data_IF_288564309333
#
_entry.id   IF_288564309333
#
_cell.length_a   1.000
_cell.length_b   1.000
_cell.length_c   1.000
_cell.angle_alpha   90.00
_cell.angle_beta   90.00
_cell.angle_gamma   90.00
#
_symmetry.space_group_name_H-M   'P 1'
#
loop_
_entity.id
_entity.type
_entity.pdbx_description
1 polymer ?
#
# COMPACT_ATOMS: atom_id res chain seq x y z
N UNK A 1 26.51 15.23 12.98
CA UNK A 1 25.25 15.06 13.58
C UNK A 1 24.96 16.71 14.47
N UNK A 2 24.03 17.10 13.64
CA UNK A 2 23.52 18.41 14.56
C UNK A 2 23.06 18.10 15.80
N UNK A 3 22.90 18.67 16.69
CA UNK A 3 21.91 17.72 17.94
C UNK A 3 20.28 17.85 17.21
N UNK A 4 19.48 16.94 18.08
CA UNK A 4 17.96 16.55 17.72
C UNK A 4 17.46 17.96 18.67
N UNK A 5 16.94 19.18 18.25
CA UNK A 5 16.00 19.87 18.51
C UNK A 5 15.27 19.08 19.81
N UNK A 6 14.73 18.02 19.85
CA UNK A 6 13.86 17.82 20.97
C UNK A 6 14.21 17.11 21.95
N UNK A 7 15.91 16.44 21.76
CA UNK A 7 16.68 15.52 22.64
C UNK A 7 16.33 14.15 23.17
N UNK A 8 15.13 13.57 22.05
CA UNK A 8 14.87 12.52 21.47
C UNK A 8 16.06 11.34 21.85
N UNK A 9 15.94 10.07 21.87
CA UNK A 9 16.98 9.38 21.56
C UNK A 9 16.17 7.95 21.22
N UNK A 10 14.95 7.47 21.51
CA UNK A 10 14.72 6.03 21.37
C UNK A 10 13.93 6.87 20.12
N UNK A 11 13.20 5.18 19.45
CA UNK A 11 11.88 5.24 18.69
C UNK A 11 10.58 5.49 19.71
N UNK A 12 10.88 5.00 20.40
CA UNK A 12 9.60 4.70 21.46
C UNK A 12 9.54 6.61 22.08
N UNK A 13 10.31 7.31 22.16
CA UNK A 13 10.31 8.85 22.68
C UNK A 13 10.08 9.74 21.68
N UNK A 14 10.13 9.09 20.05
CA UNK A 14 9.43 10.02 19.06
C UNK A 14 8.02 9.38 19.00
N UNK A 15 7.64 8.40 18.91
CA UNK A 15 6.19 7.90 18.85
C UNK A 15 5.37 8.39 19.82
N UNK A 16 6.14 8.57 21.27
CA UNK A 16 5.03 9.63 21.85
C UNK A 16 5.39 10.77 21.97
N UNK A 17 6.27 11.21 21.18
CA UNK A 17 6.02 12.78 21.00
C UNK A 17 5.02 12.70 19.39
N UNK A 18 5.00 12.08 18.83
CA UNK A 18 3.50 12.33 17.53
C UNK A 18 2.13 11.90 18.23
N UNK A 19 2.08 11.52 19.30
CA UNK A 19 0.73 10.74 19.84
C UNK A 19 0.44 12.23 20.81
N UNK A 20 1.22 13.26 21.07
CA UNK A 20 0.21 14.13 21.71
C UNK A 20 0.72 15.39 20.55
N UNK A 21 1.41 15.49 19.50
CA UNK A 21 1.46 16.31 19.13
C UNK A 21 0.44 17.13 17.95
N UNK A 22 -0.56 16.70 18.33
CA UNK A 22 -2.12 17.11 17.36
C UNK A 22 -3.46 16.54 18.04
N UNK A 23 -4.19 18.17 18.46
CA UNK A 23 -5.31 17.46 19.53
C UNK A 23 -6.25 16.31 18.90
N UNK A 24 -5.99 15.86 17.03
CA UNK A 24 -6.98 14.92 17.11
C UNK A 24 -5.86 13.66 16.33
N UNK A 25 -6.41 12.64 16.37
CA UNK A 25 -5.96 11.39 15.87
C UNK A 25 -5.85 10.87 14.51
N UNK A 26 -7.04 11.61 13.74
CA UNK A 26 -7.49 11.38 12.28
C UNK A 26 -8.10 13.09 12.14
N UNK A 27 -7.23 13.40 11.22
CA UNK A 27 -7.43 14.99 10.96
C UNK A 27 -7.28 15.04 9.40
N UNK A 28 -8.18 15.22 8.50
CA UNK A 28 -8.36 14.92 7.59
C UNK A 28 -7.72 16.07 6.85
N UNK A 29 -6.62 15.94 5.55
CA UNK A 29 -6.17 16.91 4.59
C UNK A 29 -4.64 17.08 4.33
N UNK A 30 -4.36 17.67 3.26
CA UNK A 30 -2.91 17.38 3.10
C UNK A 30 -2.08 18.51 2.82
N UNK A 31 -2.89 19.70 3.04
CA UNK A 31 -2.14 21.17 3.58
C UNK A 31 -1.26 21.17 4.36
N UNK A 32 -1.09 20.77 5.60
CA UNK A 32 0.11 20.59 6.66
C UNK A 32 1.18 19.66 6.49
N UNK A 33 0.56 18.47 5.73
CA UNK A 33 1.77 17.51 5.45
C UNK A 33 2.24 18.01 4.14
N UNK A 34 1.80 18.68 3.01
CA UNK A 34 2.39 18.89 1.94
C UNK A 34 3.41 20.23 1.97
N UNK A 35 2.97 21.10 3.25
CA UNK A 35 3.81 21.98 3.37
C UNK A 35 5.28 21.86 3.94
N UNK A 36 4.99 20.46 4.82
CA UNK A 36 6.35 20.05 5.55
C UNK A 36 6.82 19.26 4.82
N UNK A 37 6.48 18.23 3.70
CA UNK A 37 7.26 17.41 2.92
C UNK A 37 7.85 18.57 1.70
N UNK A 38 7.27 19.81 1.35
CA UNK A 38 8.25 20.80 0.53
C UNK A 38 9.69 21.24 1.17
N UNK A 39 9.10 21.53 2.57
CA UNK A 39 10.57 22.29 3.42
C UNK A 39 11.14 20.74 3.48
N UNK A 40 10.84 20.25 3.44
CA UNK A 40 11.85 18.46 3.50
C UNK A 40 12.44 18.54 2.23
N UNK A 41 11.77 18.88 1.04
CA UNK A 41 12.25 18.66 -0.20
C UNK A 41 12.17 16.89 -0.32
N UNK A 42 11.08 16.40 -0.21
CA UNK A 42 10.43 14.88 -0.56
C UNK A 42 10.57 15.17 -1.87
N UNK A 43 10.71 14.07 -3.09
CA UNK A 43 10.72 13.60 -4.36
C UNK A 43 11.46 12.76 -4.83
N UNK A 44 10.56 11.82 -4.96
CA UNK A 44 11.31 10.47 -5.69
C UNK A 44 11.37 10.32 -7.16
N UNK A 45 12.82 9.82 -7.87
CA UNK A 45 13.03 10.16 -9.33
C UNK A 45 12.49 8.76 -10.15
N UNK A 46 12.09 7.92 -9.14
CA UNK A 46 11.43 6.53 -9.65
C UNK A 46 10.44 6.32 -9.77
N UNK A 47 10.00 5.84 -10.36
CA UNK A 47 8.41 5.07 -10.79
C UNK A 47 7.63 4.79 -8.97
N UNK A 48 6.59 5.20 -8.85
CA UNK A 48 5.57 5.67 -7.44
C UNK A 48 4.00 4.42 -7.94
N UNK A 49 4.24 3.41 -7.17
CA UNK A 49 2.74 2.99 -7.06
C UNK A 49 1.92 3.13 -5.82
N UNK A 50 0.62 3.55 -6.01
CA UNK A 50 -0.08 3.86 -4.85
C UNK A 50 -1.11 2.53 -4.98
N UNK A 51 -1.20 2.22 -3.61
CA UNK A 51 -2.31 0.89 -3.42
C UNK A 51 -3.54 1.31 -2.61
N UNK A 52 -5.02 2.19 -2.85
CA UNK A 52 -5.88 2.30 -2.20
C UNK A 52 -7.08 1.37 -2.01
N UNK A 53 -7.43 0.75 -1.55
CA UNK A 53 -9.14 0.13 -1.32
C UNK A 53 -9.32 -0.37 0.50
N UNK A 54 -10.28 -1.32 0.49
CA UNK A 54 -10.80 -1.17 1.57
C UNK A 54 -10.20 -2.86 2.21
N UNK A 55 -10.17 -3.53 1.37
CA UNK A 55 -9.37 -5.35 1.84
C UNK A 55 -7.97 -5.31 0.46
N UNK A 56 -7.45 -5.71 1.06
CA UNK A 56 -6.46 -6.74 0.23
C UNK A 56 -4.93 -5.80 -0.31
N UNK A 57 -4.89 -4.27 0.54
CA UNK A 57 -3.81 -3.36 -0.06
C UNK A 57 -2.61 -4.20 0.38
N UNK A 58 -2.23 -4.46 1.68
CA UNK A 58 -1.09 -4.75 1.97
C UNK A 58 -0.56 -6.07 1.56
N UNK A 59 -1.74 -6.95 0.80
CA UNK A 59 -0.92 -8.41 -0.17
C UNK A 59 -0.79 -7.84 -1.26
N UNK A 60 -1.49 -6.70 -1.66
CA UNK A 60 -0.94 -6.08 -3.27
C UNK A 60 -0.11 -5.41 -3.53
N UNK A 61 0.68 -4.71 -2.27
CA UNK A 61 1.89 -3.97 -1.51
C UNK A 61 3.12 -5.31 -1.63
N UNK A 62 2.80 -6.25 -0.89
CA UNK A 62 3.95 -7.57 -0.75
C UNK A 62 3.76 -8.24 -1.94
N UNK A 63 2.91 -8.50 -2.76
CA UNK A 63 3.53 -9.16 -4.26
C UNK A 63 3.97 -8.26 -5.77
N UNK A 64 3.70 -6.91 -5.42
CA UNK A 64 4.33 -6.18 -5.84
C UNK A 64 5.90 -6.24 -5.72
N UNK A 65 6.20 -6.00 -4.15
CA UNK A 65 7.74 -5.80 -3.50
C UNK A 65 8.47 -7.40 -3.95
N UNK A 66 7.36 -8.46 -3.76
CA UNK A 66 8.27 -9.71 -4.16
C UNK A 66 8.63 -10.40 -5.92
N UNK A 67 7.97 -9.38 -6.52
CA UNK A 67 7.79 -9.61 -8.08
C UNK A 67 9.02 -8.26 -8.64
N UNK A 68 8.84 -7.50 -8.01
CA UNK A 68 9.86 -6.65 -8.67
C UNK A 68 11.26 -6.83 -8.10
N UNK A 69 11.32 -7.13 -6.67
CA UNK A 69 12.62 -8.27 -6.42
C UNK A 69 13.20 -8.88 -7.04
N UNK A 70 12.54 -9.91 -7.33
CA UNK A 70 13.05 -11.08 -8.12
C UNK A 70 13.08 -10.66 -9.38
N UNK A 71 12.62 -9.61 -9.76
CA UNK A 71 13.11 -8.80 -11.35
C UNK A 71 14.39 -7.60 -11.12
N UNK A 72 14.84 -8.11 -9.69
CA UNK A 72 16.28 -6.70 -9.07
C UNK A 72 15.90 -5.88 -9.11
N UNK A 73 15.10 -5.31 -8.98
CA UNK A 73 14.54 -3.84 -8.28
C UNK A 73 15.07 -3.38 -6.89
N UNK A 74 15.58 -2.13 -6.71
CA UNK A 74 15.34 -1.80 -4.91
C UNK A 74 14.18 -1.31 -4.79
N UNK A 75 13.33 -1.94 -4.20
CA UNK A 75 12.43 -1.54 -3.61
C UNK A 75 11.62 -0.78 -2.67
N UNK A 76 10.91 0.19 -2.60
CA UNK A 76 10.70 0.45 -1.04
C UNK A 76 9.27 0.33 -0.59
N UNK A 77 8.48 -0.43 0.24
CA UNK A 77 7.46 -0.40 0.18
C UNK A 77 6.82 0.38 1.87
N UNK A 78 5.89 1.38 1.96
CA UNK A 78 5.38 1.62 3.22
C UNK A 78 3.96 1.35 3.37
N UNK A 79 3.79 0.50 4.01
CA UNK A 79 2.16 -0.10 4.38
C UNK A 79 2.03 0.10 5.80
N UNK A 80 0.67 0.42 6.66
CA UNK A 80 -0.28 0.14 7.77
C UNK A 80 -1.03 -0.50 7.72
N UNK A 81 -1.48 -0.86 8.94
CA UNK A 81 -0.72 -0.69 10.62
C UNK A 81 0.60 -1.80 10.36
N UNK A 82 1.42 -1.49 11.53
CA UNK A 82 2.26 -2.35 12.25
C UNK A 82 1.67 -3.77 12.97
N UNK A 83 1.70 -5.01 13.12
CA UNK A 83 1.67 -6.15 13.68
C UNK A 83 2.83 -5.50 15.21
N UNK A 84 3.86 -5.76 15.09
CA UNK A 84 4.35 -6.04 16.29
C UNK A 84 5.62 -4.56 16.71
N UNK A 85 6.34 -4.22 15.50
CA UNK A 85 7.14 -2.85 15.25
C UNK A 85 6.89 -2.57 14.37
N UNK A 86 7.27 -0.92 14.81
CA UNK A 86 6.60 0.28 13.85
C UNK A 86 7.63 0.21 12.64
N UNK A 87 9.32 -0.13 12.60
CA UNK A 87 9.94 -0.65 11.59
C UNK A 87 9.22 -1.55 10.70
N UNK A 88 8.12 -2.43 10.92
CA UNK A 88 7.47 -3.38 9.95
C UNK A 88 7.10 -2.44 8.52
N UNK A 89 6.54 -0.96 9.37
CA UNK A 89 5.71 -0.03 8.21
C UNK A 89 6.67 0.43 6.90
N UNK A 90 8.07 0.25 7.08
CA UNK A 90 8.82 0.26 6.32
C UNK A 90 9.71 -0.15 5.86
N UNK A 91 9.67 -0.91 4.68
CA UNK A 91 10.58 -2.18 4.55
C UNK A 91 11.74 -1.70 3.03
N UNK A 92 12.43 -1.71 2.95
CA UNK A 92 13.57 -1.28 1.78
C UNK A 92 14.21 -2.56 1.35
N UNK A 93 13.79 -3.42 0.20
CA UNK A 93 14.41 -4.70 -0.38
C UNK A 93 14.06 -5.50 0.16
N UNK A 94 12.82 -5.37 0.42
CA UNK A 94 12.03 -7.38 1.42
C UNK A 94 12.71 -7.25 2.41
N UNK A 95 13.57 -6.09 3.20
CA UNK A 95 13.64 -5.91 4.79
C UNK A 95 13.40 -4.92 5.75
N UNK A 96 12.63 -5.09 6.82
CA UNK A 96 12.25 -3.63 7.35
C UNK A 96 13.41 -3.11 7.97
N UNK A 97 12.96 -1.64 8.12
CA UNK A 97 14.43 -0.88 8.23
C UNK A 97 14.87 -0.69 9.60
N UNK A 98 15.88 -0.48 9.77
CA UNK A 98 16.59 -0.35 10.93
C UNK A 98 16.17 1.17 11.81
N UNK A 99 16.14 0.99 13.05
CA UNK A 99 15.73 1.88 13.62
C UNK A 99 16.43 3.19 13.52
N UNK A 100 18.02 3.52 13.83
CA UNK A 100 18.56 4.71 13.50
C UNK A 100 17.99 5.46 12.50
N UNK A 101 17.79 5.12 11.23
CA UNK A 101 18.11 5.49 10.12
C UNK A 101 16.07 6.39 10.32
N UNK A 102 15.20 5.18 10.73
CA UNK A 102 13.90 5.90 11.17
C UNK A 102 14.39 7.13 12.27
N UNK A 103 14.52 7.19 13.55
CA UNK A 103 15.48 7.91 14.53
C UNK A 103 15.43 9.59 13.71
N UNK A 104 16.66 9.39 12.56
CA UNK A 104 16.78 10.43 12.43
C UNK A 104 16.17 11.30 11.28
N UNK A 105 15.42 10.76 10.37
CA UNK A 105 14.26 10.99 9.68
C UNK A 105 13.00 11.69 10.33
N UNK A 106 12.92 11.14 11.72
CA UNK A 106 11.56 11.91 12.98
C UNK A 106 12.14 13.29 13.08
N UNK A 107 13.56 13.11 13.65
CA UNK A 107 14.45 14.52 13.75
C UNK A 107 14.57 15.50 12.45
N UNK A 108 14.12 14.85 11.52
CA UNK A 108 14.35 15.66 10.07
C UNK A 108 12.67 16.42 9.74
N UNK A 109 11.92 15.53 10.13
CA UNK A 109 10.43 15.67 10.26
C UNK A 109 10.53 17.17 11.22
N UNK A 110 10.76 16.97 12.33
CA UNK A 110 10.62 18.06 13.66
C UNK A 110 11.38 19.30 13.09
N UNK A 111 12.56 19.39 12.62
CA UNK A 111 13.04 20.24 12.22
C UNK A 111 12.07 21.52 11.31
N UNK A 112 11.65 20.58 10.05
CA UNK A 112 11.18 21.38 9.05
C UNK A 112 10.02 21.09 9.53
N UNK A 113 8.83 21.06 10.34
CA UNK A 113 7.78 21.49 10.63
C UNK A 113 8.26 22.60 11.65
N UNK A 114 8.97 22.63 12.47
CA UNK A 114 9.90 24.16 13.37
C UNK A 114 10.44 25.07 12.55
N UNK A 115 10.57 24.67 11.36
CA UNK A 115 11.33 25.46 10.43
C UNK A 115 10.85 27.12 10.33
N UNK A 116 9.53 27.87 10.75
CA UNK A 116 9.42 29.02 10.35
C UNK A 116 8.06 29.32 11.37
N UNK A 117 7.47 29.90 12.01
CA UNK A 117 6.38 30.18 13.22
C UNK A 117 5.39 30.50 12.66
N UNK A 118 4.23 30.16 12.93
CA UNK A 118 4.10 28.71 13.29
C UNK A 118 4.44 27.62 13.32
N UNK A 119 4.53 27.03 14.29
CA UNK A 119 4.90 25.56 13.81
C UNK A 119 3.62 25.02 13.50
N UNK A 120 4.12 23.60 12.41
CA UNK A 120 2.80 23.11 11.89
C UNK A 120 2.95 22.15 12.89
N UNK A 121 1.29 21.83 12.90
CA UNK A 121 0.87 20.92 13.97
C UNK A 121 0.73 19.27 12.91
N UNK A 122 1.05 18.31 13.03
CA UNK A 122 1.10 16.98 12.25
C UNK A 122 0.22 15.81 12.86
N UNK A 123 -0.60 15.14 12.61
CA UNK A 123 -1.18 13.87 13.35
C UNK A 123 -0.05 12.94 13.22
N UNK A 124 -0.07 11.90 14.28
CA UNK A 124 0.90 11.11 14.24
C UNK A 124 1.09 10.25 12.83
N UNK A 125 -0.23 9.90 11.76
CA UNK A 125 -0.53 9.58 10.93
C UNK A 125 0.78 10.07 9.71
N UNK A 126 0.40 11.26 9.85
CA UNK A 126 0.86 13.12 8.59
C UNK A 126 2.54 12.48 9.46
N UNK A 127 3.06 12.65 10.48
CA UNK A 127 4.64 13.09 10.72
C UNK A 127 5.18 11.19 10.62
N UNK A 128 4.75 10.30 10.67
CA UNK A 128 5.61 8.88 10.61
C UNK A 128 5.75 8.97 8.88
N UNK A 129 4.62 9.25 8.30
CA UNK A 129 4.41 9.08 6.91
C UNK A 129 5.75 10.08 6.25
N UNK A 130 5.62 11.06 6.60
CA UNK A 130 7.05 11.85 6.49
C UNK A 130 8.14 11.26 6.71
N UNK A 131 8.36 11.29 8.09
CA UNK A 131 9.85 10.37 7.99
C UNK A 131 10.07 9.30 7.04
N UNK A 132 8.91 8.64 6.45
CA UNK A 132 9.23 7.11 6.29
C UNK A 132 9.64 7.60 4.40
N UNK A 133 8.67 8.93 4.11
CA UNK A 133 8.98 9.05 2.73
C UNK A 133 10.43 9.79 2.52
N UNK A 134 10.82 10.60 3.63
CA UNK A 134 12.09 10.87 3.57
C UNK A 134 13.49 10.06 3.65
N UNK A 135 13.06 9.35 4.54
CA UNK A 135 13.88 7.67 4.30
C UNK A 135 13.88 7.03 3.16
N UNK A 136 12.77 6.57 2.33
CA UNK A 136 12.63 6.50 0.81
C UNK A 136 13.31 7.35 0.02
N UNK A 137 13.31 8.72 -0.09
CA UNK A 137 13.80 9.33 -0.82
C UNK A 137 15.44 9.79 -0.66
N UNK A 138 15.65 8.89 0.13
CA UNK A 138 17.38 9.03 0.31
C UNK A 138 18.14 7.38 0.21
N UNK A 139 17.30 6.48 -0.05
CA UNK A 139 17.68 5.49 -0.02
C UNK A 139 18.11 4.36 -1.67
N UNK A 140 17.81 5.35 -2.37
CA UNK A 140 18.41 5.47 -4.14
C UNK A 140 17.43 3.99 -5.01
N UNK A 141 16.31 4.45 -4.63
CA UNK A 141 15.43 3.18 -4.81
C UNK A 141 15.13 2.93 -5.90
N UNK A 142 14.95 2.17 -7.09
CA UNK A 142 14.27 1.81 -8.07
C UNK A 142 12.91 1.93 -8.69
N UNK A 143 11.35 1.49 -7.68
CA UNK A 143 10.48 1.13 -7.53
C UNK A 143 9.71 2.03 -6.10
N UNK A 144 9.19 2.99 -5.88
CA UNK A 144 8.53 3.09 -4.39
C UNK A 144 7.01 2.40 -4.25
N UNK A 145 6.61 1.85 -3.47
CA UNK A 145 5.25 1.16 -3.48
C UNK A 145 4.56 1.67 -2.01
N UNK A 146 3.47 2.86 -2.25
CA UNK A 146 3.09 3.21 -1.16
C UNK A 146 1.30 2.80 -0.71
N UNK A 147 1.10 1.90 0.37
CA UNK A 147 -0.31 1.70 0.31
C UNK A 147 -0.65 2.54 1.57
N UNK A 148 -1.78 2.97 1.19
CA UNK A 148 -2.93 4.18 1.58
C UNK A 148 -3.46 3.78 3.16
N UNK A 149 -3.45 4.53 4.02
CA UNK A 149 -3.75 4.42 5.14
C UNK A 149 -5.23 4.53 5.65
N UNK A 150 -5.82 5.50 5.18
CA UNK A 150 -7.25 5.90 5.07
C UNK A 150 -7.90 6.44 3.88
N UNK A 151 -9.09 5.80 2.88
CA UNK A 151 -9.84 6.60 1.84
C UNK A 151 -8.73 6.28 0.76
N UNK A 152 -7.94 7.56 0.48
CA UNK A 152 -7.16 8.01 -0.13
C UNK A 152 -7.03 9.15 -0.76
N UNK A 153 -8.02 10.16 -1.07
CA UNK A 153 -7.88 11.48 -1.76
C UNK A 153 -7.07 12.49 -0.61
N UNK A 154 -7.83 12.14 0.53
CA UNK A 154 -7.13 13.31 1.52
C UNK A 154 -6.33 12.47 2.85
N UNK A 155 -5.54 11.12 2.25
CA UNK A 155 -4.67 10.35 2.98
C UNK A 155 -3.10 11.04 3.00
N UNK A 156 -2.56 11.19 4.02
CA UNK A 156 -0.92 11.52 3.85
C UNK A 156 -0.44 11.23 2.45
N UNK A 157 -0.46 9.88 1.98
CA UNK A 157 0.32 9.37 0.75
C UNK A 157 0.13 9.91 -0.42
N UNK A 158 -0.90 10.13 0.00
CA UNK A 158 -1.21 11.20 -1.79
C UNK A 158 -0.79 12.26 -1.75
N UNK A 159 -0.17 13.05 -0.92
CA UNK A 159 0.90 14.16 -1.12
C UNK A 159 1.87 14.46 -2.33
N UNK A 160 1.89 12.04 -2.52
CA UNK A 160 3.12 11.59 -4.09
C UNK A 160 2.26 11.72 -5.11
N UNK A 161 2.51 12.17 -6.10
CA UNK A 161 1.91 11.88 -7.45
C UNK A 161 2.11 10.39 -7.83
N UNK A 162 1.33 9.53 -8.04
CA UNK A 162 1.75 8.10 -8.25
C UNK A 162 1.73 7.89 -9.78
N UNK A 163 2.89 7.15 -10.52
CA UNK A 163 2.92 7.01 -11.99
C UNK A 163 1.52 5.89 -12.06
N UNK A 164 1.44 4.86 -11.32
CA UNK A 164 -0.22 4.43 -11.38
C UNK A 164 -0.41 3.91 -10.12
N UNK A 165 -1.73 4.03 -10.07
CA UNK A 165 -2.64 3.44 -8.62
C UNK A 165 -3.33 2.33 -9.18
N UNK A 166 -3.14 1.92 -7.69
CA UNK A 166 -4.62 0.73 -7.71
C UNK A 166 -5.35 0.35 -6.10
N UNK A 167 -6.44 0.22 -6.87
CA UNK A 167 -8.13 0.30 -5.54
C UNK A 167 -8.32 -1.15 -5.77
N UNK A 168 -7.70 -1.73 -4.96
CA UNK A 168 -8.10 -3.28 -4.60
C UNK A 168 -9.55 -3.86 -4.41
N UNK A 169 -9.90 -3.41 -3.11
CA UNK A 169 -11.46 -3.96 -3.29
C UNK A 169 -12.22 -2.58 -3.05
N UNK A 170 -13.30 -2.07 -2.88
CA UNK A 170 -14.34 -1.01 -2.01
C UNK A 170 -15.38 -2.02 -1.56
N UNK A 171 -15.69 -1.61 0.00
CA UNK A 171 -16.70 -2.53 0.92
C UNK A 171 -17.04 -1.24 1.83
N UNK A 172 -17.47 -1.57 2.75
CA UNK A 172 -18.06 -0.86 4.16
C UNK A 172 -17.09 -1.07 5.08
N UNK A 173 -15.69 0.39 5.08
CA UNK A 173 -14.93 0.41 6.38
C UNK A 173 -14.99 2.14 6.41
N UNK A 174 -14.58 2.46 7.67
CA UNK A 174 -14.72 3.73 8.08
C UNK A 174 -15.21 5.09 7.57
N UNK A 175 -16.61 4.37 7.97
CA UNK A 175 -17.86 5.14 7.54
C UNK A 175 -18.33 6.22 7.79
N UNK A 176 -17.79 6.57 9.21
CA UNK A 176 -17.56 8.03 9.66
C UNK A 176 -16.65 9.53 8.87
N UNK A 177 -15.68 8.36 8.20
CA UNK A 177 -14.44 9.21 7.85
C UNK A 177 -14.79 9.37 6.28
N UNK A 178 -15.01 7.78 5.40
CA UNK A 178 -15.53 8.05 4.41
C UNK A 178 -17.15 8.09 3.67
N UNK A 179 -17.94 8.51 4.62
CA UNK A 179 -19.69 7.82 4.42
C UNK A 179 -19.98 6.55 4.62
N UNK A 180 -21.54 6.49 4.20
CA UNK A 180 -21.93 5.41 4.63
C UNK A 180 -22.42 4.28 4.02
N UNK A 181 -21.99 4.60 2.46
CA UNK A 181 -21.91 3.36 1.43
C UNK A 181 -20.80 3.54 0.13
N UNK A 182 -20.62 2.77 -0.57
CA UNK A 182 -19.66 1.99 -1.39
C UNK A 182 -19.31 3.30 -2.30
N UNK A 183 -20.49 4.26 -2.43
CA UNK A 183 -20.27 5.39 -3.84
C UNK A 183 -19.18 6.32 -2.86
N UNK A 184 -19.65 6.72 -1.87
CA UNK A 184 -18.71 7.81 -1.10
C UNK A 184 -17.36 7.00 -0.88
N UNK A 185 -17.09 5.88 0.13
CA UNK A 185 -15.95 5.47 -0.03
C UNK A 185 -15.21 5.30 -1.85
N UNK A 186 -15.72 4.77 -2.49
CA UNK A 186 -15.39 4.52 -3.50
C UNK A 186 -14.54 6.33 -4.16
N UNK A 187 -15.23 6.99 -4.11
CA UNK A 187 -14.97 8.79 -4.27
C UNK A 187 -13.53 9.02 -3.50
N UNK A 188 -13.93 9.07 -2.46
CA UNK A 188 -12.46 9.05 -1.43
C UNK A 188 -11.25 7.79 -2.04
N UNK A 189 -11.63 6.60 -2.24
CA UNK A 189 -10.34 6.06 -3.18
C UNK A 189 -10.05 6.29 -4.34
N UNK A 190 -10.46 6.98 -5.09
CA UNK A 190 -10.45 7.13 -6.41
C UNK A 190 -9.49 8.29 -6.26
N UNK A 191 -9.44 9.14 -5.55
CA UNK A 191 -8.84 10.61 -5.00
C UNK A 191 -7.07 10.19 -5.42
N UNK A 192 -6.92 8.82 -5.05
CA UNK A 192 -5.35 8.62 -5.39
C UNK A 192 -5.07 8.34 -7.30
N UNK A 193 -6.56 8.40 -8.35
CA UNK A 193 -5.45 8.14 -9.32
C UNK A 193 -4.75 9.89 -9.85
N UNK A 194 -4.38 9.39 -10.91
CA UNK A 194 -3.36 10.89 -11.59
C UNK A 194 -4.28 11.33 -13.04
N UNK A 195 -4.19 12.31 -13.50
CA UNK A 195 -4.27 12.44 -15.34
C UNK A 195 -3.54 11.43 -16.35
N UNK A 196 -3.85 10.83 -17.42
CA UNK A 196 -3.11 9.81 -17.91
C UNK A 196 -2.24 9.06 -17.42
N UNK A 197 -2.21 8.83 -16.25
CA UNK A 197 -1.69 7.96 -15.17
C UNK A 197 -2.61 6.22 -15.40
N UNK A 198 -1.92 4.94 -15.25
CA UNK A 198 -2.77 3.71 -15.00
C UNK A 198 -3.50 3.92 -13.75
N UNK A 199 -4.58 3.34 -14.02
CA UNK A 199 -5.38 3.33 -12.87
C UNK A 199 -6.28 1.71 -12.93
N UNK A 200 -5.51 0.49 -12.25
CA UNK A 200 -6.37 -0.48 -11.76
C UNK A 200 -7.26 -0.71 -11.03
N UNK A 201 -8.32 -1.05 -11.51
CA UNK A 201 -9.45 -1.68 -10.71
C UNK A 201 -9.81 -2.73 -10.39
N UNK A 202 -9.20 -3.26 -9.30
CA UNK A 202 -9.29 -5.26 -9.16
C UNK A 202 -10.72 -5.45 -8.85
N UNK A 203 -11.56 -4.29 -8.19
CA UNK A 203 -13.18 -4.93 -7.46
C UNK A 203 -13.96 -5.28 -9.03
N UNK A 204 -14.58 -6.66 -8.39
CA UNK A 204 -14.98 -7.27 -9.97
C UNK A 204 -16.47 -6.38 -9.79
N UNK A 205 -16.83 -5.69 -8.84
CA UNK A 205 -18.44 -4.58 -9.31
C UNK A 205 -18.06 -3.09 -8.52
N UNK A 206 -16.68 -2.58 -9.66
CA UNK A 206 -16.69 -0.82 -8.99
C UNK A 206 -17.89 -0.20 -8.28
N UNK A 207 -17.86 0.57 -7.91
CA UNK A 207 -18.94 2.02 -7.24
C UNK A 207 -18.81 2.96 -8.93
N UNK A 208 -19.90 3.17 -9.17
CA UNK A 208 -19.93 4.11 -10.33
C UNK A 208 -19.03 5.13 -10.21
N UNK A 209 -18.86 5.83 -9.11
CA UNK A 209 -18.07 6.91 -8.56
C UNK A 209 -16.39 6.91 -8.89
N UNK A 210 -15.68 5.57 -8.60
CA UNK A 210 -14.70 5.19 -8.85
C UNK A 210 -14.45 5.34 -10.63
N UNK A 211 -15.53 4.57 -10.92
CA UNK A 211 -15.28 4.81 -12.98
C UNK A 211 -15.46 6.27 -13.58
N UNK A 212 -16.19 7.22 -12.71
CA UNK A 212 -16.96 8.42 -13.24
C UNK A 212 -15.43 9.26 -12.90
N UNK A 213 -15.12 9.03 -11.78
CA UNK A 213 -13.58 10.11 -11.83
C UNK A 213 -12.45 9.57 -12.37
N UNK A 214 -12.20 8.34 -12.73
CA UNK A 214 -11.26 8.03 -13.44
C UNK A 214 -11.56 8.61 -14.93
N UNK A 215 -12.57 8.53 -15.41
CA UNK A 215 -13.26 9.43 -16.71
C UNK A 215 -13.01 11.18 -16.63
N UNK A 216 -13.46 11.53 -15.56
CA UNK A 216 -13.57 12.93 -15.63
C UNK A 216 -11.83 13.71 -15.18
N UNK A 217 -10.79 13.02 -14.51
CA UNK A 217 -9.80 13.08 -14.50
C UNK A 217 -8.94 12.79 -15.83
N UNK A 218 -9.25 11.76 -16.40
CA UNK A 218 -8.43 11.07 -17.77
C UNK A 218 -7.68 10.24 -17.24
N UNK A 219 -7.72 9.10 -16.43
CA UNK A 219 -6.79 8.42 -15.74
C UNK A 219 -7.07 6.99 -16.87
N UNK A 220 -5.49 6.23 -17.09
CA UNK A 220 -5.73 5.25 -18.02
C UNK A 220 -6.55 4.19 -17.16
N UNK A 221 -7.60 3.89 -17.50
CA UNK A 221 -8.41 3.09 -16.27
C UNK A 221 -8.45 1.30 -17.34
N UNK A 222 -7.81 0.77 -16.36
CA UNK A 222 -7.99 -0.52 -16.14
C UNK A 222 -9.06 -1.79 -15.73
N UNK A 223 -9.92 -2.38 -16.16
CA UNK A 223 -11.14 -2.89 -15.35
C UNK A 223 -10.60 -4.40 -14.75
N UNK A 224 -10.73 -5.36 -14.28
CA UNK A 224 -10.74 -6.63 -13.74
C UNK A 224 -12.33 -7.15 -14.92
N UNK A 225 -12.04 -8.16 -15.15
CA UNK A 225 -13.35 -8.44 -16.33
C UNK A 225 -13.56 -7.83 -17.62
N UNK A 226 -13.21 -6.40 -17.82
CA UNK A 226 -12.50 -6.09 -19.21
C UNK A 226 -11.33 -5.65 -19.65
N UNK A 227 -10.38 -5.23 -19.35
CA UNK A 227 -9.03 -4.89 -19.18
C UNK A 227 -8.04 -6.43 -18.95
N UNK A 228 -8.26 -6.81 -18.04
CA UNK A 228 -7.70 -7.91 -17.62
C UNK A 228 -8.74 -8.86 -16.72
N UNK A 229 -7.90 -10.09 -16.48
CA UNK A 229 -9.09 -11.22 -15.77
C UNK A 229 -8.49 -12.63 -16.01
N UNK A 230 -8.91 -13.29 -14.92
CA UNK A 230 -7.66 -14.45 -14.38
C UNK A 230 -8.90 -14.94 -14.71
N UNK A 231 -8.50 -16.92 -15.26
CA UNK A 231 -9.21 -18.43 -14.67
C UNK A 231 -8.23 -19.28 -13.85
N UNK A 232 -8.65 -20.18 -13.78
CA UNK A 232 -8.13 -21.13 -12.73
C UNK A 232 -8.76 -22.44 -12.88
N UNK A 233 -7.95 -23.67 -12.37
CA UNK A 233 -8.57 -24.60 -11.71
C UNK A 233 -7.83 -24.61 -10.28
N UNK A 234 -7.48 -25.72 -9.41
CA UNK A 234 -7.55 -26.23 -8.45
C UNK A 234 -5.76 -26.23 -8.28
N UNK A 235 -4.76 -26.25 -9.21
CA UNK A 235 -3.92 -26.22 -9.69
C UNK A 235 -2.74 -25.49 -9.89
N UNK A 236 -3.13 -24.72 -11.04
CA UNK A 236 -2.57 -23.58 -11.92
C UNK A 236 -3.69 -22.92 -12.07
N UNK A 237 -3.22 -21.30 -12.29
CA UNK A 237 -3.84 -19.79 -12.91
C UNK A 237 -3.44 -19.71 -13.81
N UNK A 238 -4.57 -18.83 -14.95
CA UNK A 238 -3.71 -18.04 -15.92
C UNK A 238 -3.90 -16.51 -15.74
N UNK A 239 -3.55 -15.67 -16.27
CA UNK A 239 -3.71 -14.39 -16.40
C UNK A 239 -3.91 -14.02 -17.87
N UNK A 240 -5.12 -12.89 -18.37
CA UNK A 240 -4.69 -12.53 -19.38
C UNK A 240 -5.23 -10.85 -19.19
N UNK A 241 -4.37 -9.69 -19.91
CA UNK A 241 -4.52 -8.30 -19.76
C UNK A 241 -4.44 -7.83 -21.12
N UNK A 242 -4.23 -6.71 -21.45
CA UNK A 242 -4.00 -5.59 -22.64
C UNK A 242 -2.34 -5.97 -22.91
N UNK A 243 -2.40 -6.89 -24.07
CA UNK A 243 -0.56 -7.20 -25.06
C UNK A 243 -0.14 -8.26 -24.17
N UNK A 244 -0.57 -8.77 -23.02
CA UNK A 244 0.50 -9.76 -21.91
C UNK A 244 -0.97 -10.93 -21.69
N UNK A 245 -0.48 -12.12 -21.76
CA UNK A 245 -0.89 -13.75 -21.07
C UNK A 245 0.51 -14.17 -20.19
N UNK A 246 -0.28 -14.81 -18.83
CA UNK A 246 0.03 -15.92 -18.33
C UNK A 246 -0.35 -17.23 -17.85
N UNK A 247 0.49 -18.09 -18.26
CA UNK A 247 -0.29 -19.45 -18.53
C UNK A 247 0.37 -20.63 -17.31
N UNK A 248 -0.65 -21.43 -16.55
CA UNK A 248 0.14 -22.02 -16.00
C UNK A 248 1.14 -21.59 -14.50
N UNK A 249 0.63 -20.42 -14.27
CA UNK A 249 1.16 -19.90 -12.85
C UNK A 249 0.63 -20.78 -11.35
N UNK A 250 1.44 -20.69 -10.81
CA UNK A 250 1.46 -21.38 -9.62
C UNK A 250 0.43 -20.72 -8.76
N UNK A 251 -0.67 -20.47 -8.02
CA UNK A 251 -0.99 -19.72 -6.82
C UNK A 251 -0.39 -19.18 -6.03
N UNK A 252 -0.49 -17.76 -5.83
CA UNK A 252 0.08 -17.05 -4.58
C UNK A 252 0.74 -17.65 -3.68
N UNK A 253 2.22 -17.53 -2.82
CA UNK A 253 1.75 -18.04 -1.74
C UNK A 253 1.02 -17.62 -0.18
N UNK A 254 0.78 -16.18 -0.09
CA UNK A 254 -0.19 -15.69 0.33
C UNK A 254 -2.00 -16.61 0.05
N UNK A 255 -1.99 -17.43 1.18
CA UNK A 255 -3.84 -18.11 1.16
C UNK A 255 -5.00 -16.71 1.25
N UNK A 256 -5.88 -17.39 0.35
CA UNK A 256 -7.45 -17.06 0.63
C UNK A 256 -8.07 -16.55 -0.52
N UNK A 257 -9.25 -16.84 -0.52
CA UNK A 257 -10.70 -16.30 -1.59
C UNK A 257 -10.14 -14.94 -2.60
N UNK A 258 -9.85 -13.72 -1.82
CA UNK A 258 -9.19 -12.66 -2.76
C UNK A 258 -7.69 -12.22 -3.32
N UNK A 259 -6.97 -13.42 -2.79
CA UNK A 259 -5.34 -13.29 -3.19
C UNK A 259 -5.21 -13.61 -4.52
N UNK A 260 -5.95 -14.12 -4.88
CA UNK A 260 -6.19 -13.99 -6.92
C UNK A 260 -6.35 -12.92 -7.24
N UNK A 261 -7.14 -12.48 -6.52
CA UNK A 261 -7.92 -10.99 -7.12
C UNK A 261 -6.51 -9.86 -7.00
N UNK A 262 -6.09 -9.85 -6.14
CA UNK A 262 -5.05 -9.08 -5.80
C UNK A 262 -4.15 -9.39 -6.72
N UNK A 263 -3.52 -10.36 -6.45
CA UNK A 263 -2.81 -11.13 -7.73
C UNK A 263 -2.58 -10.54 -9.13
N UNK A 264 -4.21 -10.91 -9.48
CA UNK A 264 -4.35 -10.52 -11.11
C UNK A 264 -4.73 -8.82 -10.93
N UNK A 265 -4.89 -7.92 -9.87
CA UNK A 265 -4.43 -6.41 -9.99
C UNK A 265 -2.76 -6.25 -10.25
N UNK A 266 -2.21 -7.05 -9.51
CA UNK A 266 -0.95 -6.65 -9.38
C UNK A 266 -0.22 -6.96 -10.72
N UNK A 267 -0.51 -7.93 -11.36
CA UNK A 267 -0.22 -8.09 -12.86
C UNK A 267 -0.70 -7.43 -13.87
N UNK A 268 -1.87 -6.52 -13.54
CA UNK A 268 -2.38 -5.65 -14.52
C UNK A 268 -1.29 -4.13 -14.47
N UNK A 269 -0.72 -4.21 -13.09
CA UNK A 269 -0.08 -3.09 -12.68
C UNK A 269 1.14 -2.78 -13.60
N UNK A 270 1.96 -4.38 -13.14
CA UNK A 270 3.00 -4.09 -13.62
C UNK A 270 3.23 -4.30 -15.27
N UNK A 271 1.45 -4.75 -16.03
CA UNK A 271 1.93 -4.83 -17.09
C UNK A 271 1.77 -3.40 -17.89
N UNK A 272 0.49 -2.50 -17.11
CA UNK A 272 0.72 -1.40 -17.49
C UNK A 272 1.78 -0.60 -17.43
N UNK A 273 2.88 -0.62 -16.29
CA UNK A 273 4.24 -0.20 -15.68
C UNK A 273 5.37 -0.73 -16.83
N UNK A 274 5.25 -1.46 -17.32
CA UNK A 274 6.29 -2.52 -18.47
C UNK A 274 7.35 -1.34 -19.05
N UNK A 275 7.17 -0.44 -18.98
CA UNK A 275 7.95 0.39 -20.28
C UNK A 275 9.35 1.03 -18.80
N UNK A 276 8.77 1.39 -17.98
CA UNK A 276 9.56 1.91 -16.71
C UNK A 276 10.38 0.69 -15.63
N UNK A 277 9.06 -0.74 -15.54
CA UNK A 277 9.31 -1.39 -14.82
C UNK A 277 8.84 -2.94 -15.91
N UNK A 278 10.14 -3.15 -16.02
CA UNK A 278 10.21 -4.57 -17.38
C UNK A 278 9.82 -5.84 -16.14
N UNK A 279 9.70 -6.64 -15.82
CA UNK A 279 9.29 -7.94 -15.25
C UNK A 279 9.25 -8.84 -15.99
N UNK A 280 10.33 -9.89 -15.89
CA UNK A 280 10.07 -11.19 -16.62
C UNK A 280 9.08 -12.22 -15.64
N UNK A 281 8.48 -13.26 -17.23
CA UNK A 281 7.96 -14.41 -16.43
C UNK A 281 8.67 -15.01 -15.10
N UNK A 282 9.91 -15.08 -15.49
CA UNK A 282 10.10 -16.26 -14.39
C UNK A 282 10.20 -15.56 -12.79
N UNK A 283 10.55 -14.03 -13.03
CA UNK A 283 10.19 -13.36 -11.87
C UNK A 283 8.64 -12.80 -11.19
N UNK A 284 7.82 -12.76 -12.31
CA UNK A 284 6.16 -13.22 -11.82
C UNK A 284 5.99 -14.56 -11.07
N UNK A 285 6.40 -15.94 -11.70
CA UNK A 285 6.38 -17.04 -10.70
C UNK A 285 7.26 -17.09 -9.60
N UNK A 286 8.05 -16.35 -9.51
CA UNK A 286 9.35 -16.53 -8.31
C UNK A 286 8.23 -15.77 -7.35
N UNK A 287 8.17 -14.55 -7.32
CA UNK A 287 7.37 -13.15 -6.74
C UNK A 287 5.91 -14.29 -6.06
N UNK A 288 5.43 -14.46 -6.91
CA UNK A 288 4.06 -14.98 -6.33
C UNK A 288 4.39 -16.20 -5.41
N UNK A 289 4.93 -17.19 -6.08
CA UNK A 289 5.51 -18.01 -4.99
C UNK A 289 6.30 -18.14 -3.75
N UNK A 290 7.24 -16.91 -3.47
CA UNK A 290 7.87 -16.85 -2.58
C UNK A 290 6.80 -15.38 -1.78
N UNK A 291 6.27 -14.82 -2.13
CA UNK A 291 5.49 -13.58 -1.16
C UNK A 291 5.25 -14.15 -0.19
N UNK A 292 5.56 -13.58 1.35
CA UNK A 292 5.32 -13.90 2.68
C UNK A 292 4.45 -12.24 3.25
N UNK A 293 3.00 -12.36 3.89
CA UNK A 293 2.94 -11.32 4.52
C UNK A 293 2.58 -11.84 6.34
N UNK A 294 3.14 -11.54 7.13
CA UNK A 294 2.34 -11.88 8.60
C UNK A 294 1.01 -11.74 8.78
N UNK A 295 0.45 -12.66 9.70
CA UNK A 295 -1.13 -12.36 10.24
C UNK A 295 -1.79 -12.53 8.84
N UNK A 296 -1.75 -12.74 7.02
CA UNK A 296 -2.59 -12.81 6.51
C UNK A 296 -2.72 -14.36 6.57
N UNK A 297 -3.47 -14.46 6.64
CA UNK A 297 -4.33 -16.12 6.77
C UNK A 297 -2.89 -17.37 7.08
N UNK A 298 -2.10 -17.05 8.31
CA UNK A 298 -0.68 -17.21 8.53
C UNK A 298 -1.13 -18.86 9.36
N UNK A 299 -0.62 -19.86 9.14
CA UNK A 299 -0.59 -20.97 9.14
C UNK A 299 0.43 -21.41 9.97
N UNK A 300 0.73 -21.47 11.76
CA UNK A 300 1.78 -21.59 12.45
C UNK A 300 1.99 -23.17 12.31
N UNK A 301 3.14 -23.73 11.86
CA UNK A 301 3.29 -25.08 12.22
C UNK A 301 3.29 -25.96 14.11
N UNK A 302 2.16 -26.94 13.59
CA UNK A 302 2.02 -27.62 15.11
C UNK A 302 0.41 -28.32 15.14
N UNK A 303 0.18 -29.21 16.42
CA UNK A 303 -0.82 -29.54 16.46
C UNK A 303 -1.45 -29.04 17.79
N UNK A 304 -2.66 -28.07 18.05
CA UNK A 304 -3.77 -28.07 16.98
C UNK A 304 -3.13 -26.89 16.03
N UNK A 305 -3.67 -26.92 14.78
CA UNK A 305 -3.64 -26.29 13.60
C UNK A 305 -3.42 -24.45 14.18
N UNK A 306 -2.66 -23.79 14.16
CA UNK A 306 -3.10 -22.55 14.24
C UNK A 306 -2.83 -21.54 13.54
N UNK A 307 -4.12 -20.69 13.08
CA UNK A 307 -4.42 -20.06 11.69
C UNK A 307 -4.11 -18.45 12.66
N UNK A 308 -3.66 -17.45 12.00
CA UNK A 308 -3.38 -15.88 12.65
C UNK A 308 -3.65 -14.87 10.99
N UNK A 309 -5.19 -14.53 10.89
CA UNK A 309 -5.42 -13.97 10.54
C UNK A 309 -6.26 -12.19 10.90
N UNK A 310 -5.97 -10.91 10.05
CA UNK A 310 -6.19 -9.80 10.49
C UNK A 310 -7.32 -9.36 10.27
N UNK A 311 -8.87 -10.14 9.67
CA UNK A 311 -9.33 -9.58 9.26
C UNK A 311 -10.32 -8.95 10.37
N UNK A 312 -10.99 -7.87 9.74
CA UNK A 312 -11.23 -6.61 11.28
C UNK A 312 -12.85 -6.28 10.52
N UNK A 313 -13.22 -6.13 9.59
CA UNK A 313 -14.51 -6.11 9.01
C UNK A 313 -15.39 -6.97 8.47
N UNK A 314 -16.89 -7.20 8.44
CA UNK A 314 -17.78 -7.78 7.61
C UNK A 314 -17.36 -8.73 6.49
N UNK A 315 -17.29 -7.71 5.32
CA UNK A 315 -15.61 -8.46 4.21
C UNK A 315 -15.07 -9.48 4.47
N UNK A 316 -14.30 -8.76 5.11
CA UNK A 316 -12.49 -9.56 5.63
C UNK A 316 -12.94 -10.62 6.26
N UNK A 317 -14.43 -10.90 7.49
CA UNK A 317 -14.40 -12.07 8.19
C UNK A 317 -15.25 -12.65 7.21
N UNK A 318 -15.79 -12.80 5.98
CA UNK A 318 -16.70 -13.40 5.17
C UNK A 318 -15.82 -14.09 4.46
N UNK A 319 -14.15 -13.79 4.00
CA UNK A 319 -13.16 -14.25 3.24
C UNK A 319 -12.35 -15.43 4.27
N UNK A 320 -12.41 -14.66 5.46
CA UNK A 320 -11.81 -15.66 6.84
C UNK A 320 -12.88 -16.96 6.69
N UNK A 321 -14.14 -16.80 6.67
CA UNK A 321 -15.04 -17.95 7.41
C UNK A 321 -14.45 -18.66 5.97
N UNK A 322 -14.54 -18.86 4.50
CA UNK A 322 -14.28 -19.69 3.06
C UNK A 322 -13.10 -19.95 3.48
N UNK A 323 -12.15 -19.58 3.54
CA UNK A 323 -10.64 -19.56 4.06
C UNK A 323 -10.54 -20.96 4.97
N UNK A 324 -10.98 -20.84 5.77
CA UNK A 324 -11.26 -21.85 6.94
C UNK A 324 -12.05 -23.30 6.56
N UNK A 325 -13.14 -22.96 6.04
CA UNK A 325 -14.11 -23.47 5.46
C UNK A 325 -13.12 -24.35 4.18
N UNK A 326 -12.62 -23.90 3.55
CA UNK A 326 -11.26 -24.86 2.64
C UNK A 326 -9.92 -25.93 3.24
N UNK A 327 -10.20 -25.62 4.54
CA UNK A 327 -9.10 -26.41 5.21
C UNK A 327 -9.25 -27.32 5.34
N UNK A 328 -9.23 -28.16 4.78
CA UNK A 328 -9.76 -29.78 5.23
C UNK A 328 -8.81 -30.30 6.11
N UNK A 329 -9.69 -30.93 7.45
CA UNK A 329 -9.58 -31.56 8.64
C UNK A 329 -9.13 -32.89 8.26
#
# INVERSE_FOLDING_TARGET
MTPDPAGFRTLADWLDHCERLHPKNIDMGLERVRLVAERMGIRFACPVITVAGTNGKGSTCAMLEAILGESGFRTGVYTSPHLVHFEERLRLQGEAVAVDPLIEAFARVERARCQAPPDVSLTYFEFTTLAILDLMARAKLDVVILEVGLGGRLDAVNIVDADCAVITSVDLDHMEFLGPDRESIGREKAGVMRTGRPVIVSDPVPPQSVLDHALEIGADLWRLGVDFNFSGDKQQWAWSGRGRRYAGLAYPALRGANQLLNASGVLAALTAMREQLPVTAQAVRNGLALVALPGRFQIVPGEPTLVLDVAHNAHAAAALAVNLDAMGF
#
